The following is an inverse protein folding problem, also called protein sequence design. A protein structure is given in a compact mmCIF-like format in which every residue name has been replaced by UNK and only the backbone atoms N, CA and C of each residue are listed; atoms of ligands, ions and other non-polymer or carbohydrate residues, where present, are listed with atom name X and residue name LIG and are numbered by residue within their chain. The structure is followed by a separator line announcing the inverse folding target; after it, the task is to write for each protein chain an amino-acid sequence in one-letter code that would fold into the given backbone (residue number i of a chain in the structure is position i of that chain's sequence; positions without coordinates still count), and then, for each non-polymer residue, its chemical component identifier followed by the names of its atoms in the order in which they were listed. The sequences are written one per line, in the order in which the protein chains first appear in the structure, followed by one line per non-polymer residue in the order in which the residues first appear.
data_IF_419024112721
#
_entry.id   IF_419024112721
#
_cell.length_a   1.000
_cell.length_b   1.000
_cell.length_c   1.000
_cell.angle_alpha   90.00
_cell.angle_beta   90.00
_cell.angle_gamma   90.00
#
_symmetry.space_group_name_H-M   'P 1'
#
loop_
_entity.id
_entity.type
_entity.pdbx_description
1 polymer ?
#
# COMPACT_ATOMS: atom_id res chain seq x y z
N UNK A 1 -12.01 6.22 20.81
CA UNK A 1 -10.91 6.98 21.78
C UNK A 1 -9.68 6.23 21.72
N UNK A 2 -8.68 7.23 21.30
CA UNK A 2 -6.95 7.13 20.82
C UNK A 2 -6.06 6.77 22.06
N UNK A 3 -5.31 5.69 22.34
CA UNK A 3 -4.91 5.32 23.32
C UNK A 3 -3.44 5.59 23.18
N UNK A 4 -2.73 6.52 23.52
CA UNK A 4 -1.19 6.53 23.07
C UNK A 4 -1.02 6.01 24.25
N UNK A 5 -0.14 4.90 23.95
CA UNK A 5 0.45 3.53 24.27
C UNK A 5 2.14 4.52 24.43
N UNK A 6 2.51 5.51 25.40
CA UNK A 6 4.08 5.01 25.38
C UNK A 6 4.54 4.33 26.37
N UNK A 7 5.52 3.44 25.82
CA UNK A 7 6.09 2.53 26.24
C UNK A 7 7.89 2.87 26.26
N UNK A 8 8.34 3.63 27.35
CA UNK A 8 8.87 3.13 27.86
C UNK A 8 10.38 2.30 28.43
N UNK A 9 10.95 1.89 27.48
CA UNK A 9 11.37 0.54 27.98
C UNK A 9 12.77 1.02 29.23
N UNK A 10 12.43 1.55 29.88
CA UNK A 10 13.51 1.84 31.07
C UNK A 10 14.61 0.20 30.98
N UNK A 11 15.82 0.05 30.86
CA UNK A 11 16.49 -0.91 30.45
C UNK A 11 16.85 -1.82 31.50
N UNK A 12 15.58 -1.83 32.58
CA UNK A 12 15.36 -3.48 33.21
C UNK A 12 15.14 -4.53 31.97
N UNK A 13 15.80 -5.56 31.69
CA UNK A 13 15.76 -6.94 31.00
C UNK A 13 14.67 -6.83 31.00
N UNK A 14 13.87 -6.81 30.33
CA UNK A 14 12.52 -7.75 29.59
C UNK A 14 13.03 -9.13 29.58
N UNK A 15 12.11 -9.78 30.59
CA UNK A 15 12.77 -11.15 30.95
C UNK A 15 12.28 -12.20 29.84
N UNK A 16 13.62 -12.93 29.72
CA UNK A 16 14.11 -13.86 28.27
C UNK A 16 12.90 -14.62 27.98
N UNK A 17 12.25 -15.55 29.12
CA UNK A 17 11.13 -16.56 28.74
C UNK A 17 9.83 -15.47 28.31
N UNK A 18 9.89 -14.12 28.22
CA UNK A 18 8.87 -13.51 27.18
C UNK A 18 8.95 -13.77 25.75
N UNK A 19 10.23 -13.70 25.64
CA UNK A 19 10.75 -13.84 23.99
C UNK A 19 10.37 -15.18 23.85
N UNK A 20 10.67 -16.23 24.44
CA UNK A 20 9.91 -17.97 23.93
C UNK A 20 8.80 -17.57 23.87
N UNK A 21 7.54 -17.28 25.16
CA UNK A 21 6.34 -17.12 24.85
C UNK A 21 5.87 -16.29 23.39
N UNK A 22 6.05 -15.07 22.91
CA UNK A 22 6.34 -14.45 21.66
C UNK A 22 5.92 -15.64 20.74
N UNK A 23 7.58 -16.30 20.63
CA UNK A 23 7.45 -16.99 19.55
C UNK A 23 6.77 -18.44 19.63
N UNK A 24 6.93 -18.77 20.52
CA UNK A 24 5.34 -20.10 20.89
C UNK A 24 3.94 -19.45 20.44
N UNK A 25 3.26 -18.31 20.66
CA UNK A 25 2.02 -17.60 20.11
C UNK A 25 2.13 -17.78 18.75
N UNK A 26 3.48 -17.02 18.29
CA UNK A 26 3.43 -16.95 16.51
C UNK A 26 3.55 -18.42 15.85
N UNK A 27 4.03 -19.35 16.56
CA UNK A 27 4.53 -20.64 16.02
C UNK A 27 2.64 -21.23 16.10
N UNK A 28 2.00 -20.87 16.61
CA UNK A 28 0.47 -21.44 17.46
C UNK A 28 0.68 -22.57 18.56
N UNK A 29 1.74 -22.65 19.07
CA UNK A 29 1.83 -23.26 20.08
C UNK A 29 1.29 -22.91 21.52
N UNK A 30 1.02 -21.78 21.78
CA UNK A 30 0.07 -21.60 22.80
C UNK A 30 -0.98 -20.45 22.26
N UNK A 31 -2.16 -20.22 22.43
CA UNK A 31 -3.32 -19.31 22.67
C UNK A 31 -2.96 -18.40 22.65
N UNK A 32 -4.00 -17.30 21.90
CA UNK A 32 -4.06 -15.66 22.17
C UNK A 32 -3.56 -15.45 23.61
N UNK A 33 -4.90 -15.98 24.14
CA UNK A 33 -5.43 -15.38 25.82
C UNK A 33 -3.96 -16.37 26.34
N UNK A 34 -3.04 -17.28 26.21
CA UNK A 34 -1.90 -17.62 27.38
C UNK A 34 -1.03 -16.55 26.89
N UNK A 35 -0.81 -15.82 25.85
CA UNK A 35 0.06 -14.88 25.68
C UNK A 35 -0.57 -13.57 26.06
N UNK A 36 -1.80 -13.53 26.15
CA UNK A 36 -1.87 -11.83 26.81
C UNK A 36 -2.02 -12.38 28.08
N UNK A 37 -2.03 -13.77 28.93
CA UNK A 37 -2.09 -13.69 30.29
C UNK A 37 -0.36 -13.12 30.36
N UNK A 38 0.92 -14.04 29.71
CA UNK A 38 2.23 -13.44 29.95
C UNK A 38 2.14 -11.71 29.76
N UNK A 39 1.38 -11.30 28.90
CA UNK A 39 1.73 -9.67 28.84
C UNK A 39 1.28 -9.20 30.37
N UNK A 40 0.30 -9.55 30.56
CA UNK A 40 -0.79 -9.06 31.67
C UNK A 40 0.43 -9.15 33.01
N UNK A 41 0.96 -10.29 32.98
CA UNK A 41 2.13 -10.50 34.01
C UNK A 41 2.81 -9.51 34.57
N UNK A 42 3.85 -9.09 33.39
CA UNK A 42 4.41 -8.25 33.15
C UNK A 42 3.96 -6.44 33.82
N UNK A 43 2.91 -6.28 33.40
CA UNK A 43 2.12 -5.24 33.96
C UNK A 43 1.94 -5.28 35.53
N UNK A 44 1.43 -6.22 35.49
CA UNK A 44 1.28 -6.61 37.30
C UNK A 44 2.00 -6.50 37.75
N UNK A 45 3.66 -6.91 37.64
CA UNK A 45 4.85 -7.02 38.16
C UNK A 45 5.76 -6.14 37.99
N UNK A 46 5.24 -4.62 37.20
CA UNK A 46 5.79 -3.70 36.81
C UNK A 46 7.02 -3.35 36.29
N UNK A 47 7.19 -4.33 35.17
CA UNK A 47 8.16 -4.67 34.06
C UNK A 47 7.81 -3.88 33.25
N UNK A 48 6.51 -3.93 32.89
CA UNK A 48 5.85 -2.71 31.75
C UNK A 48 5.37 -1.86 32.96
N UNK A 49 5.40 -0.33 32.62
CA UNK A 49 4.94 0.75 33.32
C UNK A 49 4.22 1.72 32.51
N UNK A 50 2.96 1.64 32.81
CA UNK A 50 2.47 2.07 31.59
C UNK A 50 1.86 3.63 32.80
N UNK A 51 2.68 4.71 31.80
CA UNK A 51 2.05 6.20 32.76
C UNK A 51 0.94 6.50 32.12
N UNK A 52 0.17 6.86 33.08
CA UNK A 52 -1.69 7.04 32.75
C UNK A 52 -1.28 8.54 32.96
N UNK A 53 -1.67 9.32 32.39
CA UNK A 53 -2.02 10.66 32.26
C UNK A 53 -3.33 11.04 33.24
N UNK A 54 -3.32 11.53 34.40
CA UNK A 54 -4.25 11.54 35.80
C UNK A 54 -5.21 12.45 35.31
N UNK A 55 -5.86 12.25 33.82
CA UNK A 55 -7.06 13.86 33.94
C UNK A 55 -8.42 13.19 33.59
N UNK A 56 -8.02 11.46 32.86
CA UNK A 56 -8.89 11.21 32.50
C UNK A 56 -9.85 9.83 33.76
N UNK A 57 -9.31 9.09 34.36
CA UNK A 57 -9.94 8.55 35.12
C UNK A 57 -10.93 8.76 36.17
N UNK A 58 -11.94 8.67 35.75
CA UNK A 58 -13.39 8.30 36.62
C UNK A 58 -13.55 6.63 36.47
N UNK A 59 -13.43 5.69 37.63
CA UNK A 59 -13.23 3.96 37.43
C UNK A 59 -15.13 4.12 36.71
N UNK A 60 -15.92 3.73 35.67
CA UNK A 60 -16.42 3.32 35.64
C UNK A 60 -16.32 2.03 35.26
N UNK A 61 -16.97 1.27 36.23
CA UNK A 61 -16.97 -0.39 36.04
C UNK A 61 -17.70 -0.59 34.68
N UNK A 62 -17.58 -0.03 33.09
CA UNK A 62 -17.92 -0.77 32.16
C UNK A 62 -17.31 -1.54 31.75
N UNK A 63 -17.97 -2.99 31.67
CA UNK A 63 -17.38 -4.24 31.54
C UNK A 63 -17.08 -3.80 30.00
N UNK A 64 -15.89 -3.56 29.54
CA UNK A 64 -15.07 -3.32 27.87
C UNK A 64 -15.75 -4.90 27.20
N UNK A 65 -17.01 -4.41 26.49
CA UNK A 65 -17.28 -5.84 26.04
C UNK A 65 -16.61 -5.25 24.50
N UNK A 66 -15.11 -5.55 23.86
CA UNK A 66 -14.92 -5.70 22.63
C UNK A 66 -16.00 -6.13 21.53
N UNK A 67 -16.38 -5.18 20.29
CA UNK A 67 -17.22 -5.95 19.91
C UNK A 67 -16.65 -6.92 18.59
N UNK A 68 -17.60 -8.08 18.37
CA UNK A 68 -17.31 -9.18 17.84
C UNK A 68 -16.87 -9.18 16.82
N UNK A 69 -16.18 -9.79 15.50
CA UNK A 69 -15.68 -9.85 14.20
C UNK A 69 -17.13 -9.92 13.35
N UNK A 70 -18.00 -9.75 13.34
CA UNK A 70 -19.42 -9.39 13.23
C UNK A 70 -19.96 -8.20 13.36
N UNK A 71 -19.60 -7.53 13.94
CA UNK A 71 -20.00 -6.45 14.27
C UNK A 71 -19.20 -5.41 13.87
N UNK A 72 -17.87 -5.26 13.79
CA UNK A 72 -17.11 -4.19 13.26
C UNK A 72 -15.90 -4.62 11.96
N UNK A 73 -15.83 -3.68 11.21
CA UNK A 73 -15.16 -3.70 10.27
C UNK A 73 -14.05 -4.23 9.71
N UNK A 74 -14.56 -5.51 8.71
CA UNK A 74 -13.16 -6.14 8.54
C UNK A 74 -12.98 -6.45 7.27
N UNK A 75 -13.70 -5.70 6.18
CA UNK A 75 -13.39 -5.55 4.81
C UNK A 75 -13.84 -4.45 4.36
N UNK A 76 -13.59 -3.90 2.92
CA UNK A 76 -13.88 -3.14 2.08
C UNK A 76 -14.91 -3.68 0.66
N UNK A 77 -15.68 -3.12 -0.05
CA UNK A 77 -16.35 -3.70 -1.03
C UNK A 77 -16.01 -1.85 -1.68
N UNK A 78 -14.97 -1.87 -2.99
CA UNK A 78 -14.84 -0.17 -3.99
C UNK A 78 -15.75 -0.56 -4.82
N UNK A 79 -16.65 0.21 -5.69
CA UNK A 79 -17.10 0.41 -6.39
C UNK A 79 -16.75 1.58 -7.17
N UNK A 80 -16.55 1.83 -9.00
CA UNK A 80 -16.30 2.86 -9.59
C UNK A 80 -17.44 2.63 -10.70
N UNK A 81 -18.13 3.97 -11.18
CA UNK A 81 -19.29 4.27 -11.89
C UNK A 81 -18.64 5.38 -12.66
N UNK A 82 -20.10 5.74 -13.77
CA UNK A 82 -19.57 6.72 -14.64
C UNK A 82 -17.68 7.21 -15.17
N UNK A 83 -18.16 8.42 -16.33
CA UNK A 83 -16.92 8.76 -17.05
C UNK A 83 -17.23 7.91 -18.17
N UNK A 84 -15.68 7.26 -18.68
CA UNK A 84 -15.14 6.49 -18.98
C UNK A 84 -16.04 4.97 -18.65
N UNK A 85 -16.41 4.50 -17.67
CA UNK A 85 -16.56 3.37 -17.49
C UNK A 85 -17.66 3.00 -17.84
N UNK A 86 -17.93 1.80 -18.81
CA UNK A 86 -19.11 1.35 -18.86
C UNK A 86 -20.00 0.32 -18.34
N UNK A 87 -19.12 -0.28 -17.77
CA UNK A 87 -19.99 -1.18 -16.61
C UNK A 87 -19.27 -0.99 -15.03
N UNK A 88 -20.27 -0.54 -14.22
CA UNK A 88 -19.36 -0.68 -12.66
C UNK A 88 -18.64 -1.90 -12.53
N UNK A 89 -17.96 -1.17 -12.23
CA UNK A 89 -16.45 -2.41 -11.80
C UNK A 89 -16.63 -2.51 -9.98
N UNK A 90 -16.62 -3.88 -10.20
CA UNK A 90 -16.67 -4.16 -8.14
C UNK A 90 -15.69 -4.52 -7.94
N UNK A 91 -14.83 -4.20 -6.34
CA UNK A 91 -13.74 -4.77 -5.85
C UNK A 91 -13.49 -5.02 -4.93
N UNK A 92 -13.68 -6.30 -4.16
CA UNK A 92 -13.27 -6.76 -2.67
C UNK A 92 -11.96 -7.07 -2.21
N UNK A 93 -11.06 -6.68 -2.90
CA UNK A 93 -9.63 -7.17 -2.63
C UNK A 93 -8.58 -5.76 -2.84
N UNK A 94 -8.96 -4.82 -2.41
CA UNK A 94 -8.53 -3.81 -1.96
C UNK A 94 -8.23 -3.79 -0.36
N UNK A 95 -7.07 -3.82 0.10
CA UNK A 95 -6.33 -4.71 1.62
C UNK A 95 -6.74 -3.35 2.42
N UNK A 96 -7.16 -2.33 2.28
CA UNK A 96 -7.07 -1.01 2.51
C UNK A 96 -7.64 0.39 1.81
N UNK A 97 -8.61 0.98 2.72
CA UNK A 97 -9.10 1.95 2.24
C UNK A 97 -9.05 3.09 3.27
N UNK A 98 -8.53 4.29 2.49
CA UNK A 98 -8.21 5.46 3.99
C UNK A 98 -8.65 6.89 3.23
N UNK A 99 -9.67 7.70 4.27
CA UNK A 99 -10.17 9.10 3.63
C UNK A 99 -8.69 10.06 4.16
N UNK A 100 -8.69 10.82 3.61
CA UNK A 100 -7.27 11.94 4.04
C UNK A 100 -5.70 11.60 3.63
N UNK A 101 -5.24 12.01 4.76
CA UNK A 101 -3.73 12.41 4.68
C UNK A 101 -3.14 11.86 5.57
N UNK A 102 -2.62 10.67 5.73
CA UNK A 102 -1.84 10.23 6.99
C UNK A 102 -1.20 10.91 7.98
N UNK A 103 -0.44 12.28 7.28
CA UNK A 103 0.63 13.21 7.71
C UNK A 103 0.04 14.20 7.57
N UNK A 104 -0.94 14.87 7.92
CA UNK A 104 -1.93 16.00 8.52
C UNK A 104 -0.58 17.30 7.62
N UNK A 105 0.46 17.39 6.67
CA UNK A 105 1.54 18.05 6.07
C UNK A 105 0.71 19.29 5.29
N UNK A 106 -0.20 19.30 5.14
CA UNK A 106 -1.27 20.33 4.09
C UNK A 106 -2.08 20.71 4.94
N UNK A 107 -1.91 21.54 6.47
CA UNK A 107 -2.46 22.72 7.01
C UNK A 107 -2.69 23.74 5.65
N UNK A 108 -3.44 24.07 5.30
CA UNK A 108 -4.76 24.55 5.38
C UNK A 108 -5.97 24.35 4.66
N UNK A 109 -6.20 23.15 4.26
CA UNK A 109 -7.87 22.61 3.92
C UNK A 109 -8.50 21.74 4.89
N UNK A 110 -8.09 21.30 6.13
CA UNK A 110 -9.03 20.78 7.20
C UNK A 110 -9.55 22.06 7.94
N UNK A 111 -10.69 22.66 7.46
CA UNK A 111 -11.61 23.52 8.86
C UNK A 111 -13.00 22.65 8.49
N UNK A 112 -12.98 20.94 9.23
CA UNK A 112 -13.77 20.61 9.48
C UNK A 112 -15.01 19.89 8.61
N UNK A 113 -14.90 18.56 8.04
CA UNK A 113 -15.05 17.48 7.29
C UNK A 113 -14.34 16.82 7.01
N UNK A 114 -14.89 15.37 6.17
CA UNK A 114 -14.25 14.46 5.56
C UNK A 114 -13.70 15.00 4.46
N UNK A 115 -12.63 14.23 4.03
CA UNK A 115 -11.49 14.38 3.04
C UNK A 115 -12.46 14.29 1.47
N UNK A 116 -11.86 15.10 0.51
CA UNK A 116 -12.16 14.85 -0.33
C UNK A 116 -11.47 13.73 -1.14
N UNK A 117 -10.65 13.57 -0.71
CA UNK A 117 -9.07 12.66 -1.39
C UNK A 117 -9.58 10.97 -0.21
N UNK A 118 -9.32 9.43 -1.05
CA UNK A 118 -8.96 8.42 -1.12
C UNK A 118 -7.92 8.26 -1.49
N UNK A 119 -7.41 7.08 -0.10
CA UNK A 119 -6.64 6.14 -1.03
C UNK A 119 -6.55 4.63 -0.68
N UNK A 120 -6.29 3.79 -1.99
CA UNK A 120 -6.95 2.51 -2.02
C UNK A 120 -5.26 1.55 -2.11
N UNK A 121 -5.36 0.72 -1.29
CA UNK A 121 -4.25 -0.09 -1.44
C UNK A 121 -4.49 -1.39 -1.50
N UNK A 122 -3.38 -2.15 -1.76
CA UNK A 122 -3.99 -3.98 -2.54
C UNK A 122 -2.87 -4.30 -2.88
N UNK A 123 -2.74 -5.67 -3.04
CA UNK A 123 -1.93 -6.75 -4.09
C UNK A 123 -2.27 -6.44 -5.38
N UNK A 124 -1.16 -5.63 -6.23
CA UNK A 124 -1.26 -6.16 -7.95
C UNK A 124 -2.20 -7.42 -8.14
N UNK A 125 -3.17 -7.29 -8.55
CA UNK A 125 -3.35 -8.76 -9.16
C UNK A 125 -4.51 -8.65 -10.66
N UNK A 126 -4.86 -9.75 -10.88
CA UNK A 126 -5.58 -9.82 -12.07
C UNK A 126 -7.35 -9.84 -12.41
N UNK A 127 -7.48 -9.46 -11.19
CA UNK A 127 -8.74 -8.92 -10.62
C UNK A 127 -9.01 -7.47 -11.17
N UNK A 128 -7.88 -6.83 -11.05
CA UNK A 128 -8.34 -5.64 -11.22
C UNK A 128 -7.24 -4.84 -12.38
N UNK A 129 -7.59 -5.68 -13.47
CA UNK A 129 -7.03 -5.50 -14.55
C UNK A 129 -7.59 -4.18 -15.08
N UNK A 130 -8.97 -3.89 -14.94
CA UNK A 130 -9.75 -2.89 -15.34
C UNK A 130 -9.43 -1.71 -14.81
N UNK A 131 -9.63 -1.85 -13.68
CA UNK A 131 -8.87 -0.58 -12.76
C UNK A 131 -7.79 -0.09 -13.05
N UNK A 132 -7.06 -0.94 -13.51
CA UNK A 132 -5.31 -0.57 -14.17
C UNK A 132 -5.42 0.19 -15.42
N UNK A 133 -5.76 -0.59 -16.53
CA UNK A 133 -6.48 0.50 -17.38
C UNK A 133 -7.23 1.64 -17.16
N UNK A 134 -8.24 2.09 -16.29
CA UNK A 134 -8.42 3.19 -16.17
C UNK A 134 -7.37 4.26 -15.40
N UNK A 135 -6.66 3.55 -14.54
CA UNK A 135 -5.37 4.37 -14.12
C UNK A 135 -4.42 4.88 -15.60
N UNK A 136 -4.35 3.67 -16.05
CA UNK A 136 -3.29 4.48 -17.20
C UNK A 136 -3.69 5.84 -18.12
N UNK A 137 -5.00 5.85 -17.93
CA UNK A 137 -5.33 6.95 -18.85
C UNK A 137 -5.11 8.09 -18.03
N UNK A 138 -5.02 8.26 -16.74
CA UNK A 138 -4.50 9.06 -16.08
C UNK A 138 -3.30 9.31 -16.07
N UNK A 139 -2.21 8.20 -15.78
CA UNK A 139 -1.00 8.62 -15.83
C UNK A 139 -0.34 9.30 -17.04
N UNK A 140 -0.75 9.07 -18.58
CA UNK A 140 -0.37 9.52 -19.87
C UNK A 140 -1.85 9.62 -20.79
N UNK A 141 -2.36 11.04 -19.92
CA UNK A 141 -3.59 10.75 -20.28
C UNK A 141 -3.66 12.04 -21.81
N UNK A 142 -3.69 11.69 -22.83
CA UNK A 142 -3.24 11.60 -24.58
C UNK A 142 -4.52 12.88 -24.19
N UNK A 143 -6.05 12.50 -24.02
CA UNK A 143 -6.69 13.54 -23.93
C UNK A 143 -6.87 13.23 -22.11
N UNK A 144 -7.49 14.56 -21.46
CA UNK A 144 -7.64 14.89 -20.26
C UNK A 144 -9.25 13.72 -20.08
N UNK A 145 -9.03 13.00 -18.89
CA UNK A 145 -10.18 11.80 -18.78
C UNK A 145 -11.24 12.40 -18.19
N UNK A 146 -12.32 11.82 -18.55
CA UNK A 146 -13.41 12.37 -17.84
C UNK A 146 -13.76 11.32 -16.25
N UNK A 147 -14.01 12.29 -15.28
CA UNK A 147 -14.48 12.48 -13.63
C UNK A 147 -15.14 10.64 -13.76
N UNK A 148 -15.04 10.25 -12.67
CA UNK A 148 -15.59 9.06 -12.57
C UNK A 148 -16.14 9.51 -11.24
N UNK A 149 -17.28 7.98 -10.98
CA UNK A 149 -17.71 7.97 -9.22
C UNK A 149 -17.31 6.92 -8.65
N UNK A 150 -16.80 7.12 -6.95
CA UNK A 150 -16.49 5.94 -6.41
C UNK A 150 -17.23 5.71 -5.09
N UNK A 151 -18.15 4.36 -4.77
CA UNK A 151 -18.28 4.37 -3.52
C UNK A 151 -17.40 2.98 -2.47
N UNK A 152 -17.51 3.28 -1.60
CA UNK A 152 -16.71 2.62 -0.62
C UNK A 152 -17.62 1.66 0.38
N UNK A 153 -17.90 0.75 0.42
CA UNK A 153 -18.85 -0.42 1.55
C UNK A 153 -17.41 -0.81 2.20
N UNK A 154 -18.27 -0.51 3.96
CA UNK A 154 -16.91 -0.51 5.12
C UNK A 154 -18.06 -2.06 5.56
N UNK A 155 -17.44 -3.29 5.77
CA UNK A 155 -18.58 -4.34 5.73
C UNK A 155 -18.06 -4.91 7.17
N UNK A 156 -18.12 -5.69 7.95
CA UNK A 156 -18.46 -6.46 9.15
C UNK A 156 -18.12 -7.66 9.03
N UNK A 157 -17.61 -8.49 9.52
CA UNK A 157 -16.93 -9.85 9.12
C UNK A 157 -18.16 -10.72 9.00
N UNK A 158 -19.40 -10.66 9.45
CA UNK A 158 -20.66 -11.38 8.59
C UNK A 158 -20.92 -10.16 7.31
N UNK A 159 -19.90 -9.81 6.89
CA UNK A 159 -20.84 -9.41 5.17
C UNK A 159 -21.75 -8.39 5.41
N UNK A 160 -21.97 -7.50 6.06
CA UNK A 160 -22.95 -6.86 6.68
C UNK A 160 -22.39 -5.40 6.47
N UNK A 161 -22.95 -4.36 5.77
CA UNK A 161 -22.92 -3.44 5.50
C UNK A 161 -22.86 -2.20 6.33
N UNK A 162 -21.70 -1.62 6.94
CA UNK A 162 -21.99 -1.13 8.25
C UNK A 162 -22.23 0.54 7.66
N UNK A 163 -21.36 1.26 6.69
CA UNK A 163 -21.58 2.25 6.32
C UNK A 163 -20.94 2.40 4.76
N UNK A 164 -21.77 3.13 3.82
CA UNK A 164 -21.37 3.28 2.29
C UNK A 164 -20.86 4.43 2.16
N UNK A 165 -19.62 5.04 2.03
CA UNK A 165 -19.22 6.27 1.48
C UNK A 165 -18.61 6.55 0.06
N UNK A 166 -19.82 7.29 -0.76
CA UNK A 166 -19.71 8.00 -1.99
C UNK A 166 -18.84 9.18 -1.67
N UNK A 167 -18.21 8.83 -3.06
CA UNK A 167 -17.63 10.11 -3.31
C UNK A 167 -17.71 10.03 -5.22
N UNK A 168 -17.77 11.66 -5.66
CA UNK A 168 -18.29 12.07 -6.82
C UNK A 168 -17.23 12.97 -7.30
N UNK A 169 -17.46 12.88 -9.00
CA UNK A 169 -16.48 13.49 -9.53
C UNK A 169 -14.78 13.16 -9.39
N UNK A 170 -14.49 12.30 -9.01
CA UNK A 170 -13.06 11.66 -8.92
C UNK A 170 -12.07 11.47 -10.20
N UNK A 171 -10.97 11.70 -10.02
CA UNK A 171 -9.49 11.98 -10.69
C UNK A 171 -8.77 10.68 -9.75
N UNK A 172 -7.87 10.19 -10.53
CA UNK A 172 -6.34 9.85 -10.19
C UNK A 172 -5.47 10.81 -10.18
N UNK A 173 -5.31 10.90 -8.96
CA UNK A 173 -4.15 11.95 -8.93
C UNK A 173 -2.88 10.85 -8.91
N UNK A 174 -2.28 9.83 -7.85
CA UNK A 174 -1.31 9.38 -8.48
C UNK A 174 -1.50 8.01 -8.52
N UNK A 175 -0.37 6.72 -8.88
CA UNK A 175 -0.71 5.49 -8.50
C UNK A 175 0.79 5.19 -7.96
N UNK A 176 1.36 4.01 -7.34
CA UNK A 176 2.42 3.76 -7.68
C UNK A 176 2.42 2.36 -6.98
N UNK A 177 3.27 1.79 -7.69
CA UNK A 177 4.40 -0.03 -6.93
C UNK A 177 5.18 0.06 -6.37
N UNK A 178 5.01 -0.64 -4.79
CA UNK A 178 6.42 -0.52 -4.14
C UNK A 178 6.22 -1.79 -3.07
N UNK A 179 7.35 -2.22 -2.57
CA UNK A 179 7.69 -3.45 -1.98
C UNK A 179 7.38 -3.19 -0.33
N UNK A 180 6.76 -3.98 -0.14
CA UNK A 180 6.28 -3.51 1.61
C UNK A 180 7.24 -4.64 2.77
N UNK A 181 8.63 -4.09 3.07
CA UNK A 181 9.32 -5.33 3.64
C UNK A 181 9.01 -5.23 5.25
N UNK A 182 8.50 -4.16 5.79
CA UNK A 182 8.37 -4.04 7.28
C UNK A 182 7.29 -5.73 7.85
N UNK A 183 7.83 -6.16 8.74
CA UNK A 183 7.08 -7.34 9.47
C UNK A 183 5.74 -6.73 10.13
N UNK A 184 5.92 -5.54 10.88
CA UNK A 184 4.85 -5.26 11.86
C UNK A 184 3.49 -4.65 11.22
N UNK A 185 3.54 -4.81 9.63
CA UNK A 185 2.24 -4.75 9.04
C UNK A 185 1.42 -6.12 8.37
N UNK A 186 -0.06 -5.94 8.20
CA UNK A 186 -0.86 -7.38 7.53
C UNK A 186 0.21 -7.84 6.52
N UNK A 187 0.60 -9.12 6.60
CA UNK A 187 0.80 -9.87 5.40
C UNK A 187 -0.10 -10.27 4.92
N UNK A 188 -0.49 -10.32 3.17
CA UNK A 188 -1.30 -11.57 2.97
C UNK A 188 -0.21 -12.82 2.56
N UNK A 189 0.50 -13.13 2.56
CA UNK A 189 1.10 -14.13 2.18
C UNK A 189 1.72 -15.01 2.85
N UNK A 190 1.69 -16.07 3.13
CA UNK A 190 1.77 -17.22 3.87
C UNK A 190 3.03 -17.38 4.46
N UNK A 191 3.72 -16.56 4.37
CA UNK A 191 5.20 -16.87 4.78
C UNK A 191 5.69 -15.28 4.92
N UNK A 192 6.72 -15.19 5.88
CA UNK A 192 7.23 -13.60 5.97
C UNK A 192 8.07 -13.19 5.16
N UNK A 193 7.96 -12.82 3.87
CA UNK A 193 8.17 -12.03 3.00
C UNK A 193 8.22 -10.52 2.48
N UNK A 194 9.11 -9.87 1.83
CA UNK A 194 8.63 -8.75 0.91
C UNK A 194 7.31 -9.02 0.02
N UNK A 195 6.76 -8.36 0.09
CA UNK A 195 5.41 -8.31 -0.49
C UNK A 195 5.46 -6.89 -1.36
N UNK A 196 4.90 -7.35 -2.98
CA UNK A 196 4.52 -6.05 -3.59
C UNK A 196 3.26 -5.69 -4.11
N UNK A 197 3.23 -4.58 -3.38
CA UNK A 197 1.87 -4.07 -3.08
C UNK A 197 1.63 -1.98 -4.17
N UNK A 198 0.35 -2.59 -4.56
CA UNK A 198 0.01 -0.77 -5.21
C UNK A 198 -0.95 0.41 -4.12
N UNK A 199 -0.52 1.26 -4.57
CA UNK A 199 -0.97 2.75 -4.31
C UNK A 199 -2.03 3.33 -5.02
N UNK A 200 -3.29 3.69 -4.83
CA UNK A 200 -4.01 4.35 -5.47
C UNK A 200 -4.54 5.71 -5.10
N UNK A 201 -4.62 7.09 -5.57
CA UNK A 201 -4.52 8.42 -4.79
C UNK A 201 -5.52 8.91 -5.47
N UNK A 202 -6.71 8.88 -5.22
CA UNK A 202 -8.02 9.15 -5.97
C UNK A 202 -8.44 10.53 -5.02
N UNK A 203 -8.42 11.50 -6.07
CA UNK A 203 -9.00 12.77 -5.51
C UNK A 203 -10.50 12.99 -6.35
N UNK A 204 -11.31 13.61 -5.33
CA UNK A 204 -12.80 13.90 -5.91
C UNK A 204 -13.60 14.95 -5.31
N UNK A 205 -14.46 15.58 -5.76
CA UNK A 205 -14.94 16.62 -5.67
C UNK A 205 -15.89 16.93 -4.57
N UNK A 206 -16.94 15.58 -3.65
CA UNK A 206 -17.53 15.57 -3.38
C UNK A 206 -17.32 14.40 -2.55
N UNK A 207 -18.02 14.19 -1.46
CA UNK A 207 -18.17 13.04 -0.52
C UNK A 207 -19.53 13.23 0.08
N UNK A 208 -20.40 11.70 0.18
CA UNK A 208 -21.45 11.58 0.67
C UNK A 208 -21.37 10.72 1.86
N UNK A 209 -21.98 9.85 3.03
CA UNK A 209 -21.95 8.89 3.90
C UNK A 209 -23.35 8.64 4.48
N UNK A 210 -23.23 7.36 3.80
CA UNK A 210 -24.93 6.58 3.94
C UNK A 210 -24.26 5.46 5.53
N UNK A 211 -25.16 5.43 6.37
CA UNK A 211 -24.91 5.01 7.73
C UNK A 211 -26.61 4.09 7.85
N UNK A 212 -26.38 2.64 8.13
CA UNK A 212 -27.35 1.52 7.54
C UNK A 212 -26.80 0.30 7.43
N UNK A 213 -27.14 -0.81 7.44
CA UNK A 213 -27.29 -2.04 7.39
C UNK A 213 -27.88 -2.17 5.55
N UNK A 214 -27.46 -2.18 4.95
CA UNK A 214 -27.86 -2.81 3.48
C UNK A 214 -27.23 -4.84 3.49
N UNK A 215 -27.91 -5.35 3.60
CA UNK A 215 -27.85 -6.94 3.10
C UNK A 215 -27.05 -6.60 1.28
N UNK A 216 -25.74 -7.27 1.16
CA UNK A 216 -25.31 -7.01 0.36
C UNK A 216 -25.16 -8.75 -0.30
N UNK A 217 -24.68 -8.10 -1.59
CA UNK A 217 -24.32 -9.56 -2.63
C UNK A 217 -22.93 -10.61 -2.22
N UNK A 218 -22.95 -11.48 -1.87
CA UNK A 218 -22.14 -11.96 -1.46
C UNK A 218 -20.72 -11.90 -2.24
N UNK A 219 -19.85 -10.92 -2.43
CA UNK A 219 -18.96 -11.04 -2.87
C UNK A 219 -17.60 -11.16 -1.73
N UNK A 220 -17.27 -12.58 -1.41
CA UNK A 220 -16.34 -13.22 -0.52
C UNK A 220 -14.93 -12.47 -0.50
N UNK A 221 -14.75 -11.89 0.56
CA UNK A 221 -13.42 -11.36 0.59
C UNK A 221 -11.82 -12.23 -0.01
N UNK A 222 -11.65 -11.77 -1.20
CA UNK A 222 -10.64 -12.93 -1.12
C UNK A 222 -9.71 -12.28 -1.42
N UNK A 223 -8.35 -12.81 -0.91
CA UNK A 223 -6.70 -12.38 -1.00
C UNK A 223 -6.50 -13.01 -2.39
N UNK A 224 -5.93 -12.11 -3.23
CA UNK A 224 -5.20 -12.98 -4.62
C UNK A 224 -4.38 -14.21 -4.24
N UNK A 225 -4.69 -14.89 -5.24
CA UNK A 225 -3.34 -16.03 -4.81
C UNK A 225 -1.75 -15.85 -5.58
N UNK A 226 -0.41 -16.35 -5.17
CA UNK A 226 0.51 -16.07 -5.68
C UNK A 226 0.35 -16.35 -7.77
N UNK A 227 -0.39 -16.88 -7.87
CA UNK A 227 -0.58 -16.75 -9.45
C UNK A 227 -1.38 -16.03 -10.20
N UNK A 228 -2.53 -14.89 -9.10
CA UNK A 228 -3.02 -13.76 -9.69
C UNK A 228 -2.49 -13.01 -9.10
N UNK A 229 -1.26 -12.45 -8.80
CA UNK A 229 -0.89 -11.38 -7.98
C UNK A 229 0.83 -11.02 -8.55
N UNK A 230 1.06 -9.87 -8.35
CA UNK A 230 2.06 -9.83 -8.84
C UNK A 230 3.35 -10.18 -7.60
N UNK A 231 4.72 -11.05 -8.13
CA UNK A 231 5.30 -11.71 -7.35
C UNK A 231 6.76 -11.10 -7.92
N UNK A 232 7.31 -10.76 -8.81
CA UNK A 232 8.33 -10.13 -9.17
C UNK A 232 8.23 -9.03 -10.69
N UNK A 233 9.65 -8.48 -10.82
CA UNK A 233 9.78 -7.50 -11.69
C UNK A 233 10.43 -8.60 -12.87
N UNK A 234 10.71 -8.05 -14.21
CA UNK A 234 11.60 -8.03 -15.02
C UNK A 234 11.49 -7.04 -15.90
N UNK A 235 13.08 -6.50 -15.69
CA UNK A 235 13.29 -5.30 -16.40
C UNK A 235 14.13 -5.58 -17.86
N UNK A 236 13.74 -4.68 -18.67
CA UNK A 236 14.63 -4.96 -19.92
C UNK A 236 15.13 -3.89 -19.98
N UNK A 237 16.39 -3.44 -20.76
CA UNK A 237 16.93 -2.51 -21.29
C UNK A 237 17.10 -3.04 -22.86
N UNK A 238 16.83 -1.71 -23.53
CA UNK A 238 17.68 -2.04 -25.15
C UNK A 238 17.82 -0.45 -25.52
N UNK A 239 18.27 -0.48 -26.35
CA UNK A 239 19.06 0.96 -27.32
C UNK A 239 20.17 0.95 -27.23
N UNK A 240 20.61 2.34 -28.25
CA UNK A 240 22.19 2.51 -28.63
C UNK A 240 23.64 1.70 -27.35
N UNK A 241 22.55 1.85 -26.06
CA UNK A 241 23.94 1.36 -25.34
C UNK A 241 23.91 -0.29 -24.65
N UNK A 242 22.65 -0.77 -25.27
CA UNK A 242 22.94 -2.25 -25.52
C UNK A 242 22.76 -2.68 -26.99
N UNK A 243 23.75 -3.62 -27.08
CA UNK A 243 23.96 -4.50 -28.25
C UNK A 243 22.43 -5.48 -28.65
N UNK A 244 21.40 -5.63 -27.95
CA UNK A 244 20.39 -6.39 -27.85
C UNK A 244 19.61 -5.79 -26.68
N UNK A 245 18.33 -6.27 -26.87
CA UNK A 245 17.40 -6.49 -25.25
C UNK A 245 18.34 -7.05 -24.54
N UNK A 246 18.81 -6.78 -23.56
CA UNK A 246 19.31 -7.27 -22.03
C UNK A 246 18.28 -6.97 -21.05
N UNK A 247 18.06 -8.24 -20.41
CA UNK A 247 16.77 -8.81 -19.34
C UNK A 247 17.22 -9.10 -18.10
N UNK A 248 16.28 -8.51 -16.67
CA UNK A 248 17.22 -9.02 -15.71
C UNK A 248 16.22 -9.41 -14.98
N UNK A 249 15.78 -10.24 -14.11
CA UNK A 249 15.05 -10.43 -13.08
C UNK A 249 14.77 -10.56 -11.24
N UNK A 250 16.55 -10.29 -11.50
CA UNK A 250 16.75 -9.82 -10.29
C UNK A 250 16.89 -8.24 -9.19
N UNK A 251 16.02 -7.59 -10.12
CA UNK A 251 15.26 -7.01 -8.86
C UNK A 251 14.58 -6.61 -7.86
N UNK A 252 14.71 -6.67 -7.34
CA UNK A 252 14.01 -6.54 -5.87
C UNK A 252 12.66 -5.61 -5.28
N UNK A 253 12.93 -4.36 -5.82
CA UNK A 253 11.81 -3.04 -5.94
C UNK A 253 12.09 -2.17 -7.01
N UNK A 254 10.45 -2.25 -7.63
CA UNK A 254 10.59 -1.28 -8.51
C UNK A 254 9.58 -0.13 -8.04
N UNK A 255 9.97 1.26 -8.06
CA UNK A 255 8.55 2.55 -8.15
C UNK A 255 8.57 3.33 -9.07
N UNK A 256 7.27 3.72 -10.27
CA UNK A 256 7.06 4.60 -10.73
C UNK A 256 7.12 6.03 -9.84
N UNK A 257 7.86 7.05 -9.70
CA UNK A 257 8.10 8.14 -9.24
C UNK A 257 7.64 9.17 -10.05
N UNK A 258 6.90 9.89 -9.54
CA UNK A 258 5.85 10.89 -10.34
C UNK A 258 6.30 12.35 -9.41
N UNK A 259 7.36 12.77 -8.63
CA UNK A 259 7.76 13.82 -8.00
C UNK A 259 8.59 13.44 -7.05
N UNK A 260 9.81 13.28 -6.54
CA UNK A 260 10.78 13.42 -5.33
C UNK A 260 10.59 14.35 -4.79
N UNK A 261 10.50 14.91 -3.56
CA UNK A 261 10.94 15.64 -2.20
C UNK A 261 11.85 15.16 -1.69
N UNK A 262 13.08 15.63 -1.96
CA UNK A 262 13.98 15.10 -0.92
C UNK A 262 13.68 16.35 0.07
N UNK A 263 13.85 15.67 1.35
CA UNK A 263 13.80 16.27 2.57
C UNK A 263 15.46 15.37 3.22
N UNK A 264 16.12 16.41 4.20
CA UNK A 264 16.98 15.58 4.89
C UNK A 264 16.65 14.28 5.50
N UNK A 265 15.46 14.31 5.56
CA UNK A 265 15.14 13.12 6.73
C UNK A 265 14.29 12.00 6.12
N UNK A 266 14.10 12.11 4.74
CA UNK A 266 13.19 10.85 4.04
C UNK A 266 13.07 11.70 2.65
N UNK A 267 13.24 10.83 1.63
CA UNK A 267 12.99 10.41 0.12
C UNK A 267 11.60 10.75 0.26
N UNK A 268 10.60 11.36 -0.15
CA UNK A 268 9.49 11.23 -0.26
C UNK A 268 8.91 11.42 -2.02
N UNK A 269 8.31 10.50 -2.40
CA UNK A 269 7.50 10.84 -3.56
C UNK A 269 6.15 11.61 -3.21
N UNK A 270 6.01 12.72 -3.93
CA UNK A 270 4.77 13.62 -3.73
C UNK A 270 3.80 12.79 -5.12
N UNK A 271 2.89 12.91 -4.76
CA UNK A 271 1.87 12.83 -5.47
C UNK A 271 1.32 13.77 -6.26
N UNK A 272 2.55 14.17 -7.26
CA UNK A 272 2.49 15.36 -8.37
C UNK A 272 2.16 14.67 -9.51
N UNK A 273 0.74 15.99 -10.19
CA UNK A 273 0.11 15.90 -11.18
C UNK A 273 1.33 15.42 -12.38
N UNK A 274 1.37 14.57 -13.42
CA UNK A 274 1.89 14.64 -14.64
C UNK A 274 2.32 15.60 -15.28
N UNK A 275 1.78 16.88 -15.23
CA UNK A 275 1.42 17.96 -16.03
C UNK A 275 3.08 18.53 -16.12
N UNK A 276 4.09 18.72 -15.09
CA UNK A 276 5.72 19.18 -15.42
C UNK A 276 6.80 18.33 -15.10
N UNK A 277 6.77 17.12 -14.81
CA UNK A 277 7.99 16.99 -14.66
C UNK A 277 8.11 15.89 -15.38
N UNK A 278 9.63 15.87 -15.94
CA UNK A 278 10.02 14.29 -17.05
C UNK A 278 9.54 12.97 -16.05
N UNK A 279 9.22 11.79 -16.35
CA UNK A 279 8.93 10.52 -15.88
C UNK A 279 10.54 9.90 -15.17
N UNK A 280 10.15 9.50 -14.25
CA UNK A 280 10.73 9.13 -13.46
C UNK A 280 10.82 7.62 -12.50
N UNK A 281 11.80 6.57 -12.41
CA UNK A 281 11.51 5.48 -11.79
C UNK A 281 12.85 4.99 -10.58
N UNK A 282 12.26 4.30 -9.77
CA UNK A 282 13.72 3.66 -8.97
C UNK A 282 13.84 2.31 -9.35
N UNK A 283 14.52 1.54 -9.37
CA UNK A 283 14.82 0.45 -9.24
C UNK A 283 16.20 -0.37 -8.20
N UNK A 284 14.87 -0.92 -7.73
CA UNK A 284 16.66 -1.48 -6.19
C UNK A 284 16.67 -3.25 -6.43
N UNK A 285 17.96 -3.62 -5.91
CA UNK A 285 17.95 -4.55 -5.87
C UNK A 285 19.50 -4.70 -5.05
N UNK A 286 19.78 -6.13 -4.60
CA UNK A 286 21.10 -6.67 -4.32
C UNK A 286 22.00 -6.60 -5.14
N UNK A 287 23.40 -6.16 -5.05
CA UNK A 287 24.55 -5.86 -6.20
C UNK A 287 24.62 -7.52 -6.32
N UNK A 288 24.95 -7.86 -7.88
CA UNK A 288 24.89 -9.34 -8.06
C UNK A 288 25.91 -8.83 -9.25
N UNK A 289 26.00 -10.17 -10.05
CA UNK A 289 27.11 -10.33 -11.40
C UNK A 289 26.45 -10.51 -12.30
N UNK A 290 25.09 -10.58 -12.67
CA UNK A 290 24.67 -11.05 -13.40
C UNK A 290 23.80 -9.31 -13.95
N UNK A 291 24.40 -8.67 -13.13
CA UNK A 291 24.01 -6.69 -13.52
C UNK A 291 25.27 -6.15 -14.05
N UNK A 292 26.38 -6.89 -14.25
CA UNK A 292 27.78 -6.44 -14.52
C UNK A 292 27.75 -5.49 -15.86
N UNK A 293 26.64 -5.61 -16.81
CA UNK A 293 26.55 -4.83 -17.96
C UNK A 293 26.06 -3.82 -17.58
N UNK A 294 25.29 -3.44 -16.68
CA UNK A 294 24.78 -1.99 -16.07
C UNK A 294 25.85 -1.21 -15.38
N UNK A 295 26.05 -1.91 -14.35
CA UNK A 295 27.30 -0.99 -13.62
C UNK A 295 28.52 -0.77 -14.76
N UNK A 296 28.87 -1.45 -16.19
CA UNK A 296 29.53 -1.16 -17.02
C UNK A 296 28.87 0.55 -17.19
N UNK A 297 27.48 0.33 -17.77
CA UNK A 297 27.18 1.89 -18.21
C UNK A 297 26.97 2.45 -17.26
N UNK A 298 26.94 2.28 -16.00
CA UNK A 298 26.81 3.40 -14.97
C UNK A 298 28.50 4.18 -14.50
N UNK A 299 29.49 3.47 -14.43
CA UNK A 299 30.53 3.93 -14.80
C UNK A 299 31.05 4.90 -15.62
N UNK A 300 29.94 5.03 -17.05
CA UNK A 300 30.80 5.83 -17.87
C UNK A 300 30.14 7.50 -17.00
N UNK A 301 28.85 7.30 -16.82
CA UNK A 301 28.11 8.34 -16.41
C UNK A 301 29.34 8.79 -15.28
N UNK A 302 30.29 8.26 -13.93
CA UNK A 302 30.50 8.90 -13.12
C UNK A 302 32.23 8.79 -13.34
N UNK A 303 32.61 8.80 -14.79
CA UNK A 303 33.83 8.73 -14.90
C UNK A 303 33.97 9.89 -16.33
N UNK A 304 34.51 10.93 -16.05
CA UNK A 304 34.97 11.68 -17.33
C UNK A 304 35.44 11.18 -18.59
N UNK A 305 34.03 11.09 -19.46
CA UNK A 305 34.11 10.22 -20.81
C UNK A 305 33.30 11.17 -21.67
N UNK A 306 32.54 10.78 -22.71
CA UNK A 306 31.67 10.97 -23.38
C UNK A 306 30.35 10.61 -23.10
N UNK A 307 29.64 11.60 -22.87
CA UNK A 307 28.02 11.72 -22.53
C UNK A 307 27.15 10.02 -23.33
N UNK A 308 26.59 9.26 -22.01
CA UNK A 308 26.33 7.70 -22.72
C UNK A 308 24.96 8.42 -23.63
N UNK A 309 24.80 7.28 -24.57
CA UNK A 309 23.31 7.45 -25.64
C UNK A 309 22.68 7.26 -24.60
N UNK A 310 21.14 8.05 -24.92
CA UNK A 310 20.11 7.63 -24.03
C UNK A 310 19.24 6.02 -24.52
N UNK A 311 18.56 5.43 -23.76
CA UNK A 311 18.25 4.37 -24.23
C UNK A 311 16.79 3.71 -23.64
N UNK A 312 16.21 2.73 -23.68
CA UNK A 312 14.22 2.65 -23.29
C UNK A 312 14.95 1.60 -22.11
N UNK A 313 14.04 1.77 -21.13
CA UNK A 313 13.72 0.63 -19.99
C UNK A 313 12.40 0.33 -20.34
N UNK A 314 12.23 -0.96 -19.80
CA UNK A 314 10.57 -1.69 -20.25
C UNK A 314 10.60 -2.31 -18.82
N UNK A 315 9.54 -2.03 -17.99
CA UNK A 315 9.32 -3.37 -16.83
C UNK A 315 8.15 -3.77 -16.63
N UNK A 316 8.17 -5.31 -16.65
CA UNK A 316 7.55 -5.93 -16.38
C UNK A 316 6.96 -6.48 -14.89
N UNK A 317 5.99 -6.19 -14.38
CA UNK A 317 4.99 -6.75 -13.52
C UNK A 317 4.81 -8.13 -13.84
N UNK A 318 5.01 -9.36 -13.21
CA UNK A 318 5.11 -10.59 -13.42
C UNK A 318 4.55 -11.75 -12.54
N UNK A 319 3.17 -11.74 -12.67
CA UNK A 319 2.27 -12.63 -11.92
C UNK A 319 3.12 -14.64 -11.50
N UNK A 320 3.34 -15.19 -10.38
CA UNK A 320 3.53 -16.31 -10.09
C UNK A 320 3.10 -17.36 -11.46
N UNK A 321 1.94 -17.18 -12.24
CA UNK A 321 1.89 -17.94 -13.33
C UNK A 321 2.69 -17.23 -14.34
N UNK A 322 3.73 -16.79 -14.15
CA UNK A 322 4.57 -15.82 -15.76
C UNK A 322 3.59 -15.32 -16.55
N UNK A 323 2.20 -14.53 -16.04
CA UNK A 323 1.87 -13.17 -17.02
C UNK A 323 2.01 -11.92 -16.73
N UNK A 324 2.46 -11.42 -17.58
CA UNK A 324 2.74 -9.76 -17.51
C UNK A 324 1.11 -9.30 -16.75
N UNK A 325 1.13 -8.48 -15.88
CA UNK A 325 0.12 -8.20 -15.12
C UNK A 325 0.20 -6.29 -15.84
N UNK A 326 1.29 -5.72 -15.85
CA UNK A 326 1.73 -4.59 -15.70
C UNK A 326 2.62 -4.54 -16.82
N UNK A 327 3.01 -3.42 -17.88
CA UNK A 327 4.12 -2.91 -18.28
C UNK A 327 4.34 -1.63 -18.73
N UNK A 328 5.47 -1.32 -17.85
CA UNK A 328 5.84 0.22 -17.73
C UNK A 328 6.75 0.29 -18.61
N UNK A 329 6.95 1.44 -20.01
CA UNK A 329 7.63 1.83 -20.98
C UNK A 329 8.22 3.25 -20.36
N UNK A 330 9.70 3.33 -20.28
CA UNK A 330 10.45 4.64 -19.98
C UNK A 330 11.19 4.96 -21.22
N UNK A 331 11.14 5.61 -22.40
CA UNK A 331 12.10 6.36 -23.59
C UNK A 331 12.46 7.46 -22.80
N UNK A 332 13.92 7.15 -23.68
CA UNK A 332 15.16 8.15 -23.43
C UNK A 332 15.57 8.39 -22.04
N UNK A 333 15.83 7.29 -21.59
CA UNK A 333 16.71 7.20 -19.98
C UNK A 333 17.59 7.76 -20.69
N UNK A 334 17.99 8.52 -19.61
CA UNK A 334 19.68 8.84 -19.53
C UNK A 334 19.93 8.98 -17.93
#
# INVERSE_FOLDING_TARGET
MIFFITGEANGQMVPDWIKNNALWWSEGKISEQEYLNAIQYLIENKVITIQLLPEFFQPSTSNISIPLDEDRAMSYIVRLSGGEIQNEMIFSTFSRVEPGDELNLIKPFHSEGFSDYVILESLPSKDKLEFYNIISQYLNPGRQPEPFDLSVDVLTGDDSVLLTVNYSKCKITAYTSYSQETILFYQFGTQLQEEIRDRTTVYCSGVDVEVGSKSQILVGNQIPSNDDRVISYVVHFFGPEFPGVYSLNSFSKFSPTINVIETPYVTFTKPGNPFDGSPQFILESLPSKDKKELYQIYSKYINPGPEPFSFNVSIDMITGDDTILQRWNYSDVN
#
